data_IF_970405829097
#
_entry.id   IF_970405829097
#
_cell.length_a   1.000
_cell.length_b   1.000
_cell.length_c   1.000
_cell.angle_alpha   90.00
_cell.angle_beta   90.00
_cell.angle_gamma   90.00
#
_symmetry.space_group_name_H-M   'P 1'
#
loop_
_entity.id
_entity.type
_entity.pdbx_description
1 polymer ?
#
# COMPACT_ATOMS: atom_id res chain seq x y z
N UNK A 1 -36.57 -47.37 -41.58
CA UNK A 1 -36.26 -45.69 -42.07
C UNK A 1 -36.55 -45.41 -40.52
N UNK A 2 -35.05 -45.18 -39.95
CA UNK A 2 -34.50 -45.07 -38.49
C UNK A 2 -34.22 -43.73 -38.29
N UNK A 3 -34.64 -43.05 -37.65
CA UNK A 3 -34.41 -41.45 -37.33
C UNK A 3 -33.38 -41.45 -36.53
N UNK A 4 -31.67 -41.34 -36.43
CA UNK A 4 -31.04 -41.18 -35.43
C UNK A 4 -31.07 -39.83 -34.97
N UNK A 5 -31.52 -39.55 -33.99
CA UNK A 5 -31.58 -38.29 -33.05
C UNK A 5 -29.92 -37.64 -32.58
N UNK A 6 -29.08 -37.04 -33.40
CA UNK A 6 -27.99 -36.77 -32.63
C UNK A 6 -28.39 -35.58 -31.36
N UNK A 7 -27.90 -35.98 -30.23
CA UNK A 7 -28.11 -35.45 -28.94
C UNK A 7 -26.99 -34.80 -29.07
N UNK A 8 -26.61 -34.04 -29.28
CA UNK A 8 -25.22 -32.64 -28.60
C UNK A 8 -25.06 -32.21 -27.42
N UNK A 9 -24.62 -33.15 -26.62
CA UNK A 9 -24.19 -32.63 -25.04
C UNK A 9 -22.81 -31.54 -25.22
N UNK A 10 -23.29 -30.21 -25.42
CA UNK A 10 -23.15 -29.29 -25.32
C UNK A 10 -21.99 -29.20 -23.77
N UNK A 11 -20.93 -29.30 -23.59
CA UNK A 11 -19.97 -29.44 -22.77
C UNK A 11 -19.91 -28.05 -21.71
N UNK A 12 -20.53 -27.29 -21.71
CA UNK A 12 -20.08 -26.04 -20.77
C UNK A 12 -19.00 -26.16 -19.95
N UNK A 13 -17.21 -26.70 -20.06
CA UNK A 13 -16.48 -25.95 -19.45
C UNK A 13 -16.96 -25.02 -19.21
N UNK A 14 -16.95 -24.67 -17.55
CA UNK A 14 -16.99 -23.46 -16.76
C UNK A 14 -15.26 -23.07 -16.81
N UNK A 15 -14.98 -22.20 -17.08
CA UNK A 15 -13.83 -21.74 -16.92
C UNK A 15 -13.41 -21.24 -15.48
N UNK A 16 -13.19 -21.86 -14.44
CA UNK A 16 -13.03 -21.30 -13.15
C UNK A 16 -12.11 -20.54 -13.45
N UNK A 17 -12.34 -19.11 -13.36
CA UNK A 17 -11.59 -18.21 -13.29
C UNK A 17 -10.86 -17.81 -12.39
N UNK A 18 -9.63 -18.59 -11.37
CA UNK A 18 -9.02 -18.40 -10.26
C UNK A 18 -9.12 -16.53 -9.81
N UNK A 19 -10.28 -16.21 -8.74
CA UNK A 19 -9.64 -15.06 -8.68
C UNK A 19 -8.19 -14.40 -8.12
N UNK A 20 -7.71 -13.30 -9.12
CA UNK A 20 -6.31 -12.97 -8.39
C UNK A 20 -6.15 -12.90 -6.94
N UNK A 21 -7.67 -12.63 -6.03
CA UNK A 21 -7.39 -12.17 -4.64
C UNK A 21 -8.33 -13.20 -4.59
N UNK A 22 -8.41 -13.96 -3.90
CA UNK A 22 -9.81 -15.05 -3.07
C UNK A 22 -10.41 -13.83 -1.92
N UNK A 23 -11.82 -13.83 -2.16
CA UNK A 23 -12.57 -12.80 -1.79
C UNK A 23 -12.48 -11.66 -1.70
N UNK A 24 -12.52 -11.67 -3.06
CA UNK A 24 -12.75 -10.12 -3.98
C UNK A 24 -12.66 -10.01 -5.25
N UNK A 25 -13.76 -9.30 -5.84
CA UNK A 25 -14.28 -9.09 -7.30
C UNK A 25 -13.76 -7.71 -8.13
N UNK A 26 -13.58 -7.66 -9.33
CA UNK A 26 -13.38 -6.37 -9.85
C UNK A 26 -14.52 -5.20 -9.45
N UNK A 27 -13.69 -4.48 -9.15
CA UNK A 27 -15.12 -2.92 -8.72
C UNK A 27 -15.66 -3.15 -10.13
N UNK A 28 -16.79 -2.91 -10.38
CA UNK A 28 -17.96 -2.45 -11.52
C UNK A 28 -18.14 -1.16 -11.55
N UNK A 29 -17.72 -0.32 -10.93
CA UNK A 29 -17.96 1.32 -10.81
C UNK A 29 -16.24 1.62 -10.60
N UNK A 30 -15.75 1.55 -11.68
CA UNK A 30 -13.98 2.41 -11.27
C UNK A 30 -13.84 4.17 -10.64
N UNK A 31 -14.68 4.52 -11.91
CA UNK A 31 -14.80 6.30 -11.75
C UNK A 31 -15.37 6.55 -10.13
N UNK A 32 -16.53 5.97 -10.39
CA UNK A 32 -16.92 6.53 -8.96
C UNK A 32 -15.97 5.98 -7.26
N UNK A 33 -15.55 4.73 -7.47
CA UNK A 33 -14.32 4.74 -6.58
C UNK A 33 -13.60 5.65 -6.66
N UNK A 34 -13.06 6.01 -7.64
CA UNK A 34 -11.90 7.21 -7.46
C UNK A 34 -12.32 8.14 -6.87
N UNK A 35 -13.64 8.58 -7.16
CA UNK A 35 -14.04 10.27 -6.68
C UNK A 35 -14.31 10.00 -5.55
N UNK A 36 -14.94 9.04 -4.73
CA UNK A 36 -15.03 9.06 -3.21
C UNK A 36 -13.80 8.65 -2.81
N UNK A 37 -12.31 8.19 -3.14
CA UNK A 37 -11.49 7.68 -2.61
C UNK A 37 -10.56 9.29 -2.47
N UNK A 38 -10.55 9.89 -3.30
CA UNK A 38 -10.16 11.20 -3.43
C UNK A 38 -10.80 11.95 -2.73
N UNK A 39 -11.87 12.09 -2.59
CA UNK A 39 -12.81 13.07 -2.04
C UNK A 39 -12.71 12.76 -0.48
N UNK A 40 -12.51 11.81 0.31
CA UNK A 40 -11.98 11.13 1.97
C UNK A 40 -10.79 11.37 2.17
N UNK A 41 -10.03 11.07 1.24
CA UNK A 41 -8.38 11.25 0.92
C UNK A 41 -8.38 12.95 1.30
N UNK A 42 -9.30 13.43 0.46
CA UNK A 42 -9.36 15.31 0.49
C UNK A 42 -9.28 15.64 2.51
N UNK A 43 -10.27 15.00 2.82
CA UNK A 43 -10.87 15.17 3.55
C UNK A 43 -10.15 15.19 4.83
N UNK A 44 -9.43 14.12 5.19
CA UNK A 44 -8.24 13.50 5.61
C UNK A 44 -6.79 14.44 5.98
N UNK A 45 -7.06 15.14 6.86
CA UNK A 45 -5.19 15.97 7.13
C UNK A 45 -4.15 15.78 8.36
N UNK A 46 -4.52 14.55 8.73
CA UNK A 46 -3.61 13.86 9.65
C UNK A 46 -4.31 12.61 9.70
N UNK A 47 -3.12 11.37 10.34
CA UNK A 47 -3.66 10.01 10.78
C UNK A 47 -2.76 9.79 11.64
N UNK A 48 -2.78 8.99 12.82
CA UNK A 48 -2.15 8.76 13.95
C UNK A 48 -2.73 7.14 14.01
N UNK A 49 -2.10 6.12 14.06
CA UNK A 49 -2.05 4.76 14.22
C UNK A 49 -1.02 4.08 14.88
N UNK A 50 -1.48 2.64 15.31
CA UNK A 50 0.09 1.68 15.87
C UNK A 50 0.13 1.09 13.96
N UNK A 51 1.53 0.29 13.95
CA UNK A 51 1.35 -0.50 12.53
C UNK A 51 2.12 -1.77 13.01
N UNK A 52 1.91 -2.97 12.38
CA UNK A 52 2.64 -4.32 12.61
C UNK A 52 2.89 -4.25 11.16
N UNK A 53 4.56 -4.38 10.99
CA UNK A 53 4.97 -4.47 9.48
C UNK A 53 5.50 -6.30 9.41
N UNK A 54 5.17 -6.56 8.78
CA UNK A 54 6.23 -8.35 8.16
C UNK A 54 6.88 -7.74 6.77
N UNK A 55 8.13 -8.43 7.02
CA UNK A 55 8.83 -8.70 5.90
C UNK A 55 9.36 -10.14 5.83
N UNK A 56 8.91 -10.84 4.81
CA UNK A 56 9.44 -12.15 3.97
C UNK A 56 10.67 -12.03 3.34
N UNK A 57 11.83 -12.91 3.61
CA UNK A 57 12.85 -12.63 3.03
C UNK A 57 12.57 -14.09 2.15
N UNK A 58 12.01 -13.94 0.87
CA UNK A 58 12.17 -14.74 0.22
C UNK A 58 12.94 -16.20 -0.16
N UNK A 59 14.19 -15.53 -0.04
CA UNK A 59 16.00 -16.86 -0.33
C UNK A 59 15.93 -17.00 1.30
N UNK A 60 15.50 -16.62 2.13
CA UNK A 60 15.86 -17.25 3.91
C UNK A 60 15.04 -18.01 4.46
N UNK A 61 13.76 -17.69 3.43
CA UNK A 61 12.68 -18.07 4.32
C UNK A 61 12.08 -17.89 5.92
N UNK A 62 12.99 -16.92 5.65
CA UNK A 62 12.78 -15.61 7.02
C UNK A 62 11.26 -15.09 7.06
N UNK A 63 10.57 -14.39 8.17
CA UNK A 63 9.58 -13.98 8.24
C UNK A 63 10.31 -12.68 9.99
N UNK A 64 10.49 -11.43 9.56
CA UNK A 64 10.59 -10.24 10.22
C UNK A 64 9.60 -9.78 10.75
N UNK A 65 9.28 -9.70 11.99
CA UNK A 65 8.02 -8.67 12.45
C UNK A 65 8.29 -7.94 13.01
N UNK A 66 8.06 -6.52 13.07
CA UNK A 66 8.16 -5.17 13.53
C UNK A 66 7.50 -4.76 13.67
N UNK A 67 7.20 -3.89 14.99
CA UNK A 67 5.87 -2.97 15.33
C UNK A 67 5.98 -1.61 15.65
N UNK A 68 5.14 -0.73 15.51
CA UNK A 68 5.75 0.74 16.04
C UNK A 68 4.64 1.80 15.46
N UNK A 69 4.77 2.78 15.93
CA UNK A 69 3.64 4.02 15.42
C UNK A 69 3.81 4.95 14.36
N UNK A 70 2.98 4.99 13.92
CA UNK A 70 2.59 5.87 12.32
C UNK A 70 2.01 6.76 12.20
N UNK A 71 2.54 8.35 12.26
CA UNK A 71 1.74 9.56 11.84
C UNK A 71 1.93 10.32 10.35
N UNK A 72 0.66 10.27 9.93
CA UNK A 72 1.12 11.02 8.59
C UNK A 72 0.10 12.24 8.94
N UNK A 73 0.99 13.93 7.75
CA UNK A 73 0.59 15.13 8.40
C UNK A 73 0.36 15.54 7.00
N UNK A 74 -0.88 15.87 6.36
CA UNK A 74 -0.80 16.57 5.13
C UNK A 74 0.48 17.51 4.84
N UNK A 75 0.73 17.65 3.09
CA UNK A 75 2.01 18.13 2.71
C UNK A 75 3.34 17.55 2.78
N UNK A 76 2.64 15.94 3.14
CA UNK A 76 4.12 14.71 3.11
C UNK A 76 5.02 14.78 4.13
N UNK A 77 4.28 14.50 5.35
CA UNK A 77 4.95 14.64 6.81
C UNK A 77 4.84 13.32 7.25
N UNK A 78 5.90 12.27 7.17
CA UNK A 78 5.44 11.02 7.81
C UNK A 78 6.46 11.10 8.99
N UNK A 79 6.38 10.03 9.99
CA UNK A 79 6.93 10.01 10.84
C UNK A 79 6.76 8.14 11.01
N UNK A 80 7.42 7.39 10.97
CA UNK A 80 7.24 5.66 11.45
C UNK A 80 8.15 5.27 12.80
N UNK A 81 7.97 5.23 13.69
CA UNK A 81 8.82 5.10 14.75
C UNK A 81 8.73 3.48 15.23
N UNK A 82 9.69 2.60 15.22
CA UNK A 82 9.35 1.49 15.40
C UNK A 82 10.13 0.92 16.43
N UNK A 83 9.59 0.13 17.30
CA UNK A 83 10.04 -0.10 18.86
C UNK A 83 9.80 -1.76 19.18
N UNK A 84 9.73 -2.59 18.22
CA UNK A 84 10.16 -4.00 18.00
C UNK A 84 10.21 -4.42 17.12
N UNK A 85 11.07 -5.28 16.47
CA UNK A 85 12.35 -5.46 18.01
C UNK A 85 13.55 -4.40 18.16
N UNK A 86 13.62 -3.90 16.92
CA UNK A 86 14.86 -2.70 17.08
C UNK A 86 14.30 -1.59 17.11
N UNK A 87 15.14 -0.25 17.63
CA UNK A 87 14.40 0.90 17.74
C UNK A 87 15.13 1.56 16.30
N UNK A 88 14.01 2.27 15.57
CA UNK A 88 14.10 2.75 14.40
C UNK A 88 13.26 3.78 14.14
N UNK A 89 13.69 5.42 13.76
CA UNK A 89 12.87 6.05 13.58
C UNK A 89 13.16 6.58 12.33
N UNK A 90 11.88 6.80 11.24
CA UNK A 90 12.43 7.47 10.01
C UNK A 90 11.18 8.63 10.10
N UNK A 91 11.64 9.80 9.78
CA UNK A 91 10.78 10.93 9.72
C UNK A 91 11.09 11.71 8.04
N UNK A 92 10.06 11.96 7.35
CA UNK A 92 9.64 12.81 6.01
C UNK A 92 9.45 13.66 5.83
N UNK A 93 10.30 14.84 5.96
CA UNK A 93 9.52 16.20 5.83
C UNK A 93 9.64 16.45 4.54
N UNK A 94 8.36 16.48 3.47
CA UNK A 94 8.41 16.92 2.34
C UNK A 94 9.61 16.46 1.55
N UNK A 95 10.95 17.22 1.33
CA UNK A 95 11.87 16.57 0.35
C UNK A 95 13.05 16.00 1.70
N UNK A 96 12.80 16.00 2.84
CA UNK A 96 13.54 15.70 3.54
C UNK A 96 13.92 14.64 4.71
N UNK A 97 14.53 13.58 4.50
CA UNK A 97 14.35 12.17 5.29
C UNK A 97 15.28 12.22 6.33
N UNK A 98 15.06 11.86 7.33
CA UNK A 98 16.08 11.86 9.26
C UNK A 98 16.11 9.96 9.17
N UNK A 99 16.95 9.30 8.92
CA UNK A 99 16.63 8.06 9.77
C UNK A 99 17.58 8.33 10.67
N UNK A 100 17.31 7.17 11.90
CA UNK A 100 17.78 6.78 13.53
C UNK A 100 17.84 5.21 13.38
N UNK A 101 18.80 4.70 13.25
CA UNK A 101 18.90 3.15 13.20
C UNK A 101 19.51 3.04 14.63
N UNK A 102 19.23 2.82 15.96
CA UNK A 102 19.87 2.51 17.37
C UNK A 102 20.39 4.08 17.76
N UNK A 103 21.89 4.24 17.98
CA UNK A 103 22.76 5.29 17.98
C UNK A 103 22.88 6.47 16.76
N UNK A 104 23.26 5.36 15.41
CA UNK A 104 23.39 6.45 14.43
C UNK A 104 21.90 7.06 14.10
N UNK A 105 22.69 7.92 13.47
CA UNK A 105 21.31 8.75 13.06
C UNK A 105 22.42 9.77 11.24
N UNK A 106 21.24 9.03 10.58
CA UNK A 106 21.91 9.78 9.02
C UNK A 106 20.52 10.85 8.44
N UNK A 107 21.28 12.05 8.02
CA UNK A 107 20.60 12.59 6.94
C UNK A 107 20.53 12.14 5.94
N UNK A 108 19.24 11.79 5.21
CA UNK A 108 19.35 11.04 4.01
C UNK A 108 18.69 12.06 3.29
N UNK A 109 19.16 12.61 2.19
CA UNK A 109 18.62 13.62 1.03
C UNK A 109 18.01 12.55 0.25
N UNK A 110 16.51 12.33 0.11
CA UNK A 110 15.59 11.41 -0.69
C UNK A 110 16.42 11.56 -2.22
N UNK A 111 17.03 12.15 -2.60
CA UNK A 111 17.75 12.21 -3.90
C UNK A 111 18.98 11.18 -3.76
N UNK A 112 19.23 11.14 -3.05
CA UNK A 112 20.90 9.78 -2.86
C UNK A 112 20.38 8.17 -2.99
N UNK A 113 18.80 8.24 -2.18
CA UNK A 113 18.48 6.93 -2.82
C UNK A 113 17.15 6.51 -3.29
N UNK A 114 16.92 5.87 -4.66
CA UNK A 114 15.68 5.95 -5.75
C UNK A 114 14.82 4.99 -5.35
N UNK A 115 15.48 4.05 -4.24
CA UNK A 115 14.54 2.80 -3.68
C UNK A 115 13.35 3.64 -2.04
N UNK A 116 14.42 4.26 -1.40
CA UNK A 116 13.09 5.10 -0.45
C UNK A 116 12.55 5.90 -0.90
N UNK A 117 13.11 7.05 -1.71
CA UNK A 117 12.19 8.14 -2.64
C UNK A 117 10.57 7.16 -2.77
N UNK A 118 10.89 6.37 -3.45
CA UNK A 118 9.85 5.60 -4.70
C UNK A 118 8.84 5.03 -3.41
N UNK A 119 9.42 4.23 -2.29
CA UNK A 119 8.59 3.94 -1.31
C UNK A 119 7.83 4.81 -0.70
N UNK A 120 8.33 5.90 -0.22
CA UNK A 120 8.08 7.08 0.62
C UNK A 120 6.69 7.50 -0.66
N UNK A 121 7.14 7.85 -1.54
CA UNK A 121 6.09 8.41 -2.53
C UNK A 121 4.99 7.82 -2.88
N UNK A 122 5.28 6.76 -2.93
CA UNK A 122 3.78 5.60 -2.91
C UNK A 122 3.41 5.79 -1.76
N UNK A 123 3.96 5.46 -0.64
CA UNK A 123 3.31 6.08 1.00
C UNK A 123 2.10 7.13 0.91
N UNK A 124 3.05 8.12 0.75
CA UNK A 124 2.65 9.61 0.61
C UNK A 124 0.97 9.73 -0.62
N UNK A 125 1.00 9.13 -1.50
CA UNK A 125 0.18 8.74 -2.25
C UNK A 125 -0.75 8.05 -2.29
N UNK A 126 -0.91 7.15 -1.30
CA UNK A 126 -1.64 5.88 -0.39
C UNK A 126 -2.58 6.64 0.12
N UNK A 127 -1.96 7.27 1.15
CA UNK A 127 -2.39 8.35 2.34
C UNK A 127 -3.60 9.10 1.44
N UNK A 128 -2.69 10.14 0.77
CA UNK A 128 -3.14 11.58 0.12
C UNK A 128 -4.58 11.17 -0.69
N UNK A 129 -4.41 9.67 -1.23
CA UNK A 129 -5.33 9.50 -2.49
C UNK A 129 -5.02 9.70 -4.02
N UNK A 130 -3.79 9.81 -3.78
CA UNK A 130 -3.23 10.27 -5.28
C UNK A 130 -2.78 9.10 -6.27
N UNK A 131 -2.71 7.54 -5.54
CA UNK A 131 -2.14 6.57 -6.18
C UNK A 131 -2.74 6.09 -7.13
N UNK A 132 -4.26 6.47 -7.23
CA UNK A 132 -5.01 6.22 -8.15
C UNK A 132 -4.62 6.67 -9.40
N UNK A 133 -4.38 7.93 -9.79
CA UNK A 133 -4.13 8.52 -11.30
C UNK A 133 -2.15 9.05 -10.92
N UNK A 134 -1.64 7.86 -10.37
CA UNK A 134 0.05 8.28 -11.06
C UNK A 134 0.16 7.14 -11.87
N UNK A 135 0.48 7.98 -12.98
CA UNK A 135 0.93 7.30 -14.29
C UNK A 135 2.06 6.01 -13.98
N UNK A 136 2.70 6.47 -13.00
CA UNK A 136 3.90 5.33 -12.89
C UNK A 136 3.52 4.01 -12.66
N UNK A 137 1.98 3.50 -12.70
CA UNK A 137 1.60 2.35 -12.54
C UNK A 137 0.51 2.13 -13.29
N UNK A 138 0.15 0.62 -13.63
CA UNK A 138 -1.07 0.37 -13.56
C UNK A 138 -2.25 0.00 -12.85
N UNK A 139 -2.90 0.58 -12.87
CA UNK A 139 -3.59 0.50 -11.53
C UNK A 139 -5.05 -0.62 -12.02
N UNK A 140 -5.39 -1.53 -10.86
CA UNK A 140 -6.93 -2.24 -10.49
C UNK A 140 -6.79 -2.13 -9.33
N UNK A 141 -8.75 -1.87 -9.43
CA UNK A 141 -9.25 -2.12 -8.33
C UNK A 141 -10.24 -2.96 -7.89
N UNK A 142 -10.14 -3.98 -6.72
CA UNK A 142 -11.40 -4.79 -6.50
C UNK A 142 -11.92 -4.89 -5.10
N UNK A 143 -12.98 -5.58 -4.86
CA UNK A 143 -13.90 -5.47 -3.74
C UNK A 143 -14.51 -5.96 -2.97
N UNK A 144 -14.33 -6.41 -2.09
CA UNK A 144 -15.35 -7.17 -1.05
C UNK A 144 -16.42 -6.62 -0.18
N UNK A 145 -16.83 -7.13 0.84
CA UNK A 145 -17.95 -6.83 1.28
C UNK A 145 -17.52 -5.06 2.38
N UNK A 146 -16.22 -5.43 2.24
CA UNK A 146 -16.22 -4.16 3.91
C UNK A 146 -14.71 -3.55 3.45
N UNK A 147 -14.12 -3.98 2.49
CA UNK A 147 -12.69 -3.24 2.26
C UNK A 147 -12.61 -3.07 0.16
N UNK A 148 -11.83 -2.14 -0.02
CA UNK A 148 -11.20 -2.19 -1.33
C UNK A 148 -9.75 -2.44 -1.81
N UNK A 149 -9.92 -3.35 -2.58
CA UNK A 149 -7.92 -3.74 -3.06
C UNK A 149 -7.91 -2.90 -4.03
N UNK A 150 -6.74 -1.99 -3.78
CA UNK A 150 -6.08 -1.81 -4.85
C UNK A 150 -4.62 -2.23 -5.54
N UNK A 151 -4.80 -2.53 -6.46
CA UNK A 151 -3.36 -3.63 -7.22
C UNK A 151 -2.78 -2.34 -8.28
N UNK A 152 -1.25 -2.15 -7.75
CA UNK A 152 -0.48 -1.04 -8.52
C UNK A 152 0.67 -1.67 -9.05
N UNK A 153 0.68 -1.93 -10.71
CA UNK A 153 1.71 -3.02 -11.23
C UNK A 153 2.66 -1.87 -11.50
N UNK A 154 3.59 -1.50 -11.27
CA UNK A 154 4.47 -1.11 -11.80
C UNK A 154 5.22 -0.32 -13.41
N UNK A 155 4.56 0.29 -14.46
CA UNK A 155 4.84 1.10 -15.47
C UNK A 155 6.41 1.92 -16.06
N UNK A 156 6.52 2.43 -14.86
CA UNK A 156 7.82 3.23 -15.00
C UNK A 156 9.12 2.67 -14.53
N UNK A 157 10.24 2.35 -15.71
CA UNK A 157 11.29 1.68 -15.21
C UNK A 157 11.84 1.38 -14.22
N UNK A 158 12.32 2.65 -13.07
CA UNK A 158 12.89 2.76 -11.98
C UNK A 158 11.89 1.66 -11.19
N UNK A 159 10.13 1.63 -11.15
CA UNK A 159 9.88 1.33 -10.31
C UNK A 159 9.83 -0.56 -10.64
N UNK A 160 9.70 -0.76 -11.76
CA UNK A 160 9.38 -1.76 -12.05
C UNK A 160 10.97 -3.37 -11.88
N UNK A 161 12.40 -2.38 -11.56
CA UNK A 161 13.54 -2.55 -11.25
C UNK A 161 13.58 -2.99 -9.71
N UNK A 162 12.32 -2.77 -9.03
CA UNK A 162 12.41 -2.65 -7.63
C UNK A 162 11.06 -3.68 -6.88
N UNK A 163 9.40 -3.44 -7.78
CA UNK A 163 8.73 -3.70 -7.46
C UNK A 163 7.68 -5.05 -8.50
N UNK A 164 7.26 -5.99 -7.99
CA UNK A 164 6.30 -7.03 -9.37
C UNK A 164 5.03 -6.37 -9.13
N UNK A 165 4.74 -5.92 -7.20
CA UNK A 165 3.57 -4.96 -7.80
C UNK A 165 3.23 -4.71 -5.97
N UNK A 166 2.36 -3.36 -6.17
CA UNK A 166 2.10 -3.03 -4.44
C UNK A 166 0.34 -3.53 -4.74
N UNK A 167 -0.12 -4.17 -3.25
CA UNK A 167 -1.43 -3.69 -2.93
C UNK A 167 -1.94 -3.12 -2.38
N UNK A 168 -3.04 -2.28 -2.02
CA UNK A 168 -3.33 -0.81 -0.79
C UNK A 168 -4.61 -1.57 -1.07
N UNK A 169 -4.75 -1.70 0.59
CA UNK A 169 -6.31 -1.92 1.24
C UNK A 169 -6.83 -0.86 1.69
N UNK A 170 -7.69 -1.08 1.32
CA UNK A 170 -8.54 0.56 2.02
C UNK A 170 -10.09 -0.30 2.71
N UNK A 171 -10.16 1.14 3.38
CA UNK A 171 -11.48 0.54 4.70
C UNK A 171 -12.79 0.82 3.55
N UNK A 172 -13.49 0.46 2.83
CA UNK A 172 -15.19 0.63 2.70
C UNK A 172 -16.06 2.17 3.83
N UNK A 173 -15.80 1.87 4.63
CA UNK A 173 -16.21 2.63 5.47
C UNK A 173 -16.13 4.40 5.68
N UNK A 174 -14.57 4.40 5.65
CA UNK A 174 -13.76 5.92 5.35
C UNK A 174 -12.61 6.31 4.40
N UNK A 175 -12.46 4.89 3.48
CA UNK A 175 -11.60 5.13 2.51
C UNK A 175 -10.24 5.04 3.47
N UNK A 176 -9.92 4.83 4.61
CA UNK A 176 -8.40 4.95 5.48
C UNK A 176 -7.87 3.86 4.61
N UNK A 177 -6.54 3.70 4.29
CA UNK A 177 -5.49 3.02 4.17
C UNK A 177 -5.50 1.73 5.23
N UNK A 178 -5.94 0.68 5.62
CA UNK A 178 -5.72 -0.08 6.53
C UNK A 178 -4.23 -1.14 6.25
N UNK A 179 -4.08 -1.41 4.27
CA UNK A 179 -2.65 -2.17 4.88
C UNK A 179 -1.88 -1.89 3.02
N UNK A 180 -0.38 -1.84 3.59
CA UNK A 180 0.36 -1.70 2.14
C UNK A 180 1.17 -2.87 2.16
N UNK A 181 1.02 -3.52 0.94
CA UNK A 181 1.89 -4.91 0.52
C UNK A 181 2.67 -4.44 -0.60
N UNK A 182 3.88 -4.73 -0.51
CA UNK A 182 4.88 -4.54 -1.75
C UNK A 182 5.87 -5.87 -1.54
N UNK A 183 5.57 -6.12 -3.01
CA UNK A 183 6.52 -7.30 -3.29
C UNK A 183 7.12 -7.29 -4.56
N UNK A 184 8.74 -7.47 -4.63
CA UNK A 184 9.79 -7.00 -4.51
C UNK A 184 10.48 -8.12 -5.88
N UNK A 185 10.73 -7.66 -6.97
CA UNK A 185 11.24 -8.51 -7.62
C UNK A 185 12.31 -9.79 -7.24
N UNK A 186 13.42 -9.74 -6.00
CA UNK A 186 14.02 -10.16 -5.30
C UNK A 186 12.92 -11.57 -4.83
N UNK A 187 11.15 -11.23 -4.65
CA UNK A 187 10.15 -11.93 -4.04
C UNK A 187 10.10 -11.87 -2.73
N UNK A 188 11.02 -10.94 -1.90
CA UNK A 188 10.78 -10.42 -0.84
C UNK A 188 9.23 -9.82 -0.61
N UNK A 189 8.79 -9.75 0.18
CA UNK A 189 7.16 -9.23 0.45
C UNK A 189 7.15 -8.68 1.86
N UNK A 190 7.34 -7.37 1.74
CA UNK A 190 6.82 -6.78 3.33
C UNK A 190 4.90 -5.93 3.07
N UNK A 191 4.54 -6.20 4.35
CA UNK A 191 3.15 -5.84 4.90
C UNK A 191 3.06 -4.80 5.85
N UNK A 192 3.08 -3.78 5.50
CA UNK A 192 2.58 -2.71 6.86
C UNK A 192 1.02 -3.00 6.79
N UNK A 193 0.86 -2.97 8.26
CA UNK A 193 -0.86 -3.06 8.89
C UNK A 193 -0.85 -2.08 9.62
N UNK A 194 -2.29 -1.14 9.19
CA UNK A 194 -2.62 -0.08 10.11
C UNK A 194 -3.47 -0.38 10.77
N UNK A 195 -3.50 -0.10 12.32
CA UNK A 195 -4.05 -0.29 13.22
C UNK A 195 -4.38 0.40 14.37
N UNK A 196 -5.58 0.75 15.21
CA UNK A 196 -6.02 2.03 16.43
C UNK A 196 -5.44 3.22 15.32
N UNK A 197 -6.45 3.12 13.92
CA UNK A 197 -6.30 4.60 13.53
C UNK A 197 -7.42 5.63 14.04
N UNK A 198 -6.74 6.63 13.99
CA UNK A 198 -7.28 8.00 14.27
C UNK A 198 -7.39 9.15 13.22
N UNK A 199 -8.13 9.10 12.47
CA UNK A 199 -7.85 10.57 11.25
C UNK A 199 -8.10 11.71 12.11
N UNK A 200 -7.50 12.52 11.77
CA UNK A 200 -7.74 13.94 11.78
C UNK A 200 -7.24 14.13 13.31
N UNK A 201 -6.67 13.36 13.90
CA UNK A 201 -5.90 13.32 14.97
C UNK A 201 -4.78 14.78 14.81
N UNK A 202 -5.09 15.32 16.20
CA UNK A 202 -4.22 16.50 17.06
C UNK A 202 -2.37 15.96 16.71
N UNK A 203 -1.96 16.04 15.53
CA UNK A 203 -0.47 15.63 15.54
C UNK A 203 0.43 16.92 15.48
N UNK A 204 1.34 17.01 16.29
CA UNK A 204 2.19 18.15 16.35
C UNK A 204 2.83 17.94 15.49
N UNK A 205 3.26 19.68 14.51
CA UNK A 205 4.40 19.97 14.11
C UNK A 205 6.13 19.53 14.83
N UNK A 206 5.68 19.14 15.55
CA UNK A 206 6.99 18.97 16.26
C UNK A 206 7.81 17.52 16.32
N UNK A 207 7.06 16.55 15.97
CA UNK A 207 6.62 14.99 15.36
C UNK A 207 7.48 15.21 14.34
N UNK A 208 7.86 15.72 13.49
CA UNK A 208 8.58 16.22 11.88
C UNK A 208 9.48 16.89 11.69
N UNK A 209 10.00 17.85 12.91
CA UNK A 209 11.29 18.31 13.09
C UNK A 209 12.34 17.42 13.17
N UNK A 210 13.20 17.91 11.72
CA UNK A 210 14.48 17.13 11.39
C UNK A 210 15.53 18.28 11.94
N UNK A 211 15.95 17.61 13.10
CA UNK A 211 16.81 18.34 13.54
C UNK A 211 18.65 18.14 12.88
#
# INVERSE_FOLDING_TARGET
MHKIVLIVLMLITGISMKAQYPGYAPVTDLARFRTEFAAASQKTISIKSDFVQEKNLSMLSEKITSKGKFWFKKESQVRMEYNHPFQYLMILNKDKVFVKDGQKENKISTKSNKMFQQINKIMIDCMQGTALNNVDFKTKVFENKNTSLVELVPVAKGLKELFKAITVVVDKKDFSVTSIQMLELSGDNTIIRFINKELNANVPDALFTIK
#
